data_IF_638768408184
#
_entry.id   IF_638768408184
#
_cell.length_a   1.000
_cell.length_b   1.000
_cell.length_c   1.000
_cell.angle_alpha   90.00
_cell.angle_beta   90.00
_cell.angle_gamma   90.00
#
_symmetry.space_group_name_H-M   'P 1'
#
loop_
_entity.id
_entity.type
_entity.pdbx_description
1 polymer ?
#
# COMPACT_ATOMS: atom_id res chain seq x y z
N UNK A 1 25.41 -9.14 4.05
CA UNK A 1 24.41 -9.21 5.01
C UNK A 1 23.03 -9.20 3.79
N UNK A 2 22.25 -9.52 4.14
CA UNK A 2 20.85 -9.53 3.81
C UNK A 2 20.70 -7.92 4.35
N UNK A 3 19.82 -7.38 3.45
CA UNK A 3 19.55 -5.96 3.95
C UNK A 3 18.37 -6.06 5.16
N UNK A 4 18.02 -5.26 6.11
CA UNK A 4 16.90 -5.48 7.19
C UNK A 4 15.56 -5.07 6.33
N UNK A 5 14.52 -5.71 6.85
CA UNK A 5 13.51 -5.38 6.39
C UNK A 5 12.75 -4.39 7.00
N UNK A 6 12.34 -3.21 6.15
CA UNK A 6 11.64 -2.05 6.24
C UNK A 6 10.84 -2.52 7.22
N UNK A 7 10.85 -1.65 7.76
CA UNK A 7 9.29 -1.55 9.12
C UNK A 7 7.61 -1.03 8.17
N UNK A 8 6.60 -1.43 8.36
CA UNK A 8 5.52 -0.86 8.02
C UNK A 8 5.33 0.39 9.17
N UNK A 9 5.24 1.49 8.16
CA UNK A 9 4.47 2.64 9.24
C UNK A 9 2.94 3.13 8.63
N UNK A 10 2.07 2.63 9.09
CA UNK A 10 0.35 2.89 8.65
C UNK A 10 0.16 4.34 9.26
N UNK A 11 0.33 5.32 7.88
CA UNK A 11 -0.37 6.23 8.73
C UNK A 11 -2.28 6.56 8.91
N UNK A 12 -2.74 5.41 8.00
CA UNK A 12 -4.28 5.72 7.86
C UNK A 12 -4.81 3.61 7.40
N UNK A 13 -5.38 3.39 7.73
CA UNK A 13 -5.85 1.74 7.59
C UNK A 13 -5.60 1.03 8.22
N UNK A 14 -5.73 -0.41 7.76
CA UNK A 14 -5.35 -0.99 8.45
C UNK A 14 -6.04 -2.50 7.69
N UNK A 15 -5.01 -3.77 8.30
CA UNK A 15 -5.59 -4.88 7.35
C UNK A 15 -5.78 -5.88 8.53
N UNK A 16 -7.38 -6.52 7.90
CA UNK A 16 -7.78 -7.17 9.73
C UNK A 16 -8.62 -7.95 8.92
N UNK A 17 -9.30 -9.13 9.80
CA UNK A 17 -10.58 -9.91 9.27
C UNK A 17 -11.38 -9.39 10.52
N UNK A 18 -13.02 -9.12 10.47
CA UNK A 18 -13.09 -8.57 9.23
C UNK A 18 -12.47 -7.08 8.94
N UNK A 19 -12.62 -6.12 8.03
CA UNK A 19 -13.27 -6.55 6.65
C UNK A 19 -12.77 -7.41 5.32
N UNK A 20 -11.42 -7.90 5.97
CA UNK A 20 -10.71 -8.93 4.86
C UNK A 20 -11.09 -9.95 5.37
N UNK A 21 -11.49 -10.40 4.16
CA UNK A 21 -11.19 -12.01 4.60
C UNK A 21 -9.92 -12.67 4.58
N UNK A 22 -10.11 -13.87 5.70
CA UNK A 22 -9.29 -14.57 5.68
C UNK A 22 -8.18 -14.60 4.57
N UNK A 23 -8.22 -14.86 4.01
CA UNK A 23 -7.43 -15.36 2.66
C UNK A 23 -7.30 -14.05 1.84
N UNK A 24 -7.58 -12.89 1.74
CA UNK A 24 -7.40 -11.42 1.16
C UNK A 24 -6.06 -11.17 2.85
N UNK A 25 -6.80 -11.40 3.66
CA UNK A 25 -5.96 -11.01 4.93
C UNK A 25 -4.37 -11.78 4.30
N UNK A 26 -4.41 -13.03 4.66
CA UNK A 26 -3.06 -13.46 4.26
C UNK A 26 -2.11 -13.22 2.56
N UNK A 27 -2.86 -13.00 1.79
CA UNK A 27 -1.69 -12.64 0.79
C UNK A 27 -1.75 -11.51 1.01
N UNK A 28 -2.39 -10.31 1.10
CA UNK A 28 -1.89 -8.87 1.90
C UNK A 28 -0.89 -9.07 2.78
N UNK A 29 -0.46 -10.16 3.85
CA UNK A 29 0.27 -9.55 4.56
C UNK A 29 1.77 -10.61 3.90
N UNK A 30 1.07 -11.77 3.07
CA UNK A 30 2.34 -12.39 2.27
C UNK A 30 2.94 -10.83 1.29
N UNK A 31 2.39 -10.25 0.86
CA UNK A 31 2.53 -9.20 -0.25
C UNK A 31 3.24 -7.91 0.51
N UNK A 32 2.90 -7.96 1.67
CA UNK A 32 3.88 -6.65 1.83
C UNK A 32 4.87 -6.65 2.74
N UNK A 33 5.34 -8.26 3.17
CA UNK A 33 6.52 -8.36 3.63
C UNK A 33 7.50 -8.55 2.40
N UNK A 34 7.01 -9.57 0.97
CA UNK A 34 7.70 -9.44 0.07
C UNK A 34 8.16 -7.54 0.21
N UNK A 35 7.16 -6.90 0.04
CA UNK A 35 7.62 -5.30 -0.13
C UNK A 35 8.52 -4.75 0.62
N UNK A 36 8.70 -5.10 2.35
CA UNK A 36 9.74 -4.94 3.11
C UNK A 36 10.86 -5.20 2.98
N UNK A 37 10.37 -6.65 2.32
CA UNK A 37 11.93 -7.35 1.93
C UNK A 37 13.20 -6.36 0.72
N UNK A 38 12.30 -5.15 0.37
CA UNK A 38 12.76 -4.59 -0.97
C UNK A 38 12.57 -5.30 -2.01
N UNK A 39 11.69 -6.13 -2.19
CA UNK A 39 11.16 -6.47 -3.98
C UNK A 39 10.39 -5.57 -4.32
N UNK A 40 10.41 -5.68 -5.63
CA UNK A 40 9.86 -4.64 -6.09
C UNK A 40 8.59 -5.22 -7.18
N UNK A 41 7.76 -5.20 -6.96
CA UNK A 41 6.27 -6.27 -7.12
C UNK A 41 5.82 -5.62 -8.37
N UNK A 42 5.78 -6.35 -9.47
CA UNK A 42 4.82 -6.26 -11.07
C UNK A 42 3.46 -6.25 -11.12
N UNK A 43 2.93 -6.01 -11.96
CA UNK A 43 1.62 -6.52 -12.37
C UNK A 43 1.44 -7.68 -12.46
N UNK A 44 0.21 -8.44 -11.57
CA UNK A 44 -0.59 -7.53 -11.49
C UNK A 44 -1.16 -7.45 -10.12
N UNK A 45 -0.42 -7.73 -9.38
CA UNK A 45 -0.72 -7.14 -8.09
C UNK A 45 -0.16 -5.57 -7.50
N UNK A 46 0.86 -5.09 -8.37
CA UNK A 46 0.98 -3.73 -7.81
C UNK A 46 1.41 -3.11 -9.25
N UNK A 47 0.99 -1.84 -9.15
CA UNK A 47 1.12 -0.97 -9.69
C UNK A 47 1.91 0.19 -9.56
N UNK A 48 2.69 1.02 -10.28
CA UNK A 48 3.23 2.87 -9.49
C UNK A 48 2.32 3.41 -9.74
N UNK A 49 2.11 4.85 -9.11
CA UNK A 49 1.25 5.78 -8.58
C UNK A 49 2.37 7.06 -8.55
N UNK A 50 2.80 7.41 -9.74
CA UNK A 50 3.44 8.76 -9.97
C UNK A 50 2.41 9.93 -9.65
N UNK A 51 1.19 9.61 -9.88
CA UNK A 51 0.48 10.64 -9.77
C UNK A 51 0.21 10.79 -8.05
N UNK A 52 0.55 10.53 -7.29
CA UNK A 52 1.02 10.54 -5.64
C UNK A 52 1.99 11.01 -5.67
N UNK A 53 2.91 10.22 -6.09
CA UNK A 53 4.76 10.72 -5.62
C UNK A 53 5.52 9.71 -5.92
N UNK A 54 6.70 10.32 -5.64
CA UNK A 54 8.03 9.20 -6.36
C UNK A 54 7.97 7.56 -5.49
N UNK A 55 7.91 6.63 -6.01
CA UNK A 55 8.14 5.42 -4.90
C UNK A 55 6.76 5.22 -4.29
N UNK A 56 5.75 5.76 -5.17
CA UNK A 56 4.42 5.17 -4.83
C UNK A 56 3.87 4.17 -5.40
N UNK A 57 3.31 3.15 -4.73
CA UNK A 57 2.24 2.23 -5.61
C UNK A 57 1.37 1.69 -4.74
N UNK A 58 0.60 0.73 -5.17
CA UNK A 58 -0.86 0.61 -5.26
C UNK A 58 -0.44 -1.12 -5.29
N UNK A 59 -0.92 -1.28 -4.04
CA UNK A 59 -1.01 -3.46 -3.92
C UNK A 59 -2.50 -3.47 -4.06
N UNK A 60 -2.80 -4.35 -4.69
CA UNK A 60 -3.91 -5.05 -5.43
C UNK A 60 -4.39 -6.47 -5.20
N UNK A 61 -5.28 -6.83 -3.64
CA UNK A 61 -5.68 -8.08 -3.56
C UNK A 61 -7.14 -8.02 -3.59
N UNK A 62 -7.47 -9.30 -4.41
CA UNK A 62 -8.75 -10.03 -4.79
C UNK A 62 -9.35 -10.17 -3.96
N UNK A 63 -10.75 -9.91 -3.79
CA UNK A 63 -11.41 -10.57 -2.38
C UNK A 63 -12.89 -11.13 -3.35
N UNK A 64 -14.04 -11.32 -2.35
CA UNK A 64 -14.76 -12.15 -2.87
C UNK A 64 -15.47 -11.03 -3.97
N UNK A 65 -16.07 -9.95 -3.57
CA UNK A 65 -16.85 -9.03 -4.83
C UNK A 65 -16.17 -7.67 -4.91
N UNK A 66 -14.86 -7.12 -4.40
CA UNK A 66 -14.06 -6.18 -4.69
C UNK A 66 -12.57 -6.47 -4.61
N UNK A 67 -11.72 -5.87 -4.53
CA UNK A 67 -10.44 -5.33 -4.61
C UNK A 67 -10.15 -4.77 -3.60
N UNK A 68 -9.17 -5.44 -2.76
CA UNK A 68 -8.43 -4.24 -1.86
C UNK A 68 -7.17 -3.59 -2.37
N UNK A 69 -6.77 -2.48 -2.38
CA UNK A 69 -6.14 -1.43 -2.52
C UNK A 69 -5.09 -0.91 -1.04
N UNK A 70 -3.80 -1.11 -1.40
CA UNK A 70 -2.83 -0.32 0.03
C UNK A 70 -1.96 0.22 -1.00
N UNK A 71 -2.05 1.84 -0.60
CA UNK A 71 -1.39 2.21 -1.15
C UNK A 71 0.20 2.85 -0.49
N UNK A 72 0.87 2.52 -0.57
CA UNK A 72 2.40 2.77 0.12
C UNK A 72 3.34 3.64 -0.86
N UNK A 73 4.37 4.29 -0.02
CA UNK A 73 5.76 4.70 -0.07
C UNK A 73 6.57 4.28 0.18
N UNK A 74 7.46 3.44 -0.89
CA UNK A 74 8.71 3.17 -0.35
C UNK A 74 10.13 4.61 0.07
N UNK A 75 9.65 4.67 1.69
CA UNK A 75 10.43 5.22 2.35
C UNK A 75 12.44 4.76 2.39
N UNK A 76 12.92 4.96 2.61
CA UNK A 76 14.76 4.94 2.91
C UNK A 76 14.80 4.15 4.11
N UNK A 77 13.47 4.13 5.22
CA UNK A 77 13.33 3.64 6.45
C UNK A 77 12.39 2.59 6.49
N UNK A 78 11.33 3.37 5.70
CA UNK A 78 9.85 2.48 5.92
C UNK A 78 9.36 1.91 5.02
N UNK A 79 8.50 1.25 4.74
CA UNK A 79 7.24 1.48 3.68
C UNK A 79 6.30 2.12 4.38
N UNK A 80 5.84 3.35 4.08
CA UNK A 80 4.38 4.08 4.49
C UNK A 80 3.04 3.55 3.96
N UNK A 81 2.28 3.22 4.63
CA UNK A 81 1.16 3.13 4.33
C UNK A 81 0.29 4.48 4.32
N UNK A 82 -0.40 4.39 3.18
CA UNK A 82 -0.91 6.10 2.96
C UNK A 82 -2.63 5.64 3.41
N UNK A 83 -3.14 4.74 2.70
CA UNK A 83 -4.30 4.06 2.21
C UNK A 83 -4.40 2.86 2.14
N UNK A 84 -5.78 1.94 2.74
CA UNK A 84 -6.16 0.77 2.91
C UNK A 84 -7.64 1.11 2.64
N UNK A 85 -7.94 0.61 1.04
CA UNK A 85 -9.92 0.47 0.36
C UNK A 85 -9.78 -0.24 -0.37
N UNK A 86 -11.38 -0.35 0.19
CA UNK A 86 -11.47 -1.07 -1.20
C UNK A 86 -12.53 -0.48 -1.93
N UNK A 87 -12.43 -1.17 -3.32
CA UNK A 87 -12.76 -0.72 -4.58
C UNK A 87 -13.14 -1.77 -5.78
N UNK A 88 -14.46 -1.32 -6.84
CA UNK A 88 -15.01 -2.18 -7.25
C UNK A 88 -14.60 -1.96 -8.87
N UNK A 89 -14.25 -0.34 -8.69
CA UNK A 89 -13.62 0.16 -10.20
C UNK A 89 -12.26 0.07 -10.26
N UNK A 90 -11.67 0.14 -11.65
CA UNK A 90 -10.30 -0.01 -11.56
C UNK A 90 -9.60 1.10 -11.63
N UNK A 91 -10.07 2.44 -11.18
CA UNK A 91 -9.38 3.34 -11.39
C UNK A 91 -9.35 3.92 -9.73
N UNK A 92 -8.11 4.58 -9.44
CA UNK A 92 -8.64 5.23 -8.15
C UNK A 92 -8.45 6.42 -8.26
N UNK A 93 -9.95 6.99 -7.40
CA UNK A 93 -10.48 8.19 -7.50
C UNK A 93 -9.63 9.20 -7.49
N UNK A 94 -10.05 10.56 -7.46
CA UNK A 94 -8.76 11.54 -7.73
C UNK A 94 -8.83 12.01 -5.73
N UNK A 95 -9.90 12.04 -5.44
CA UNK A 95 -9.56 12.16 -3.65
C UNK A 95 -9.16 11.16 -2.74
N UNK A 96 -8.57 10.01 -3.35
CA UNK A 96 -7.91 9.08 -2.73
C UNK A 96 -6.68 9.66 -2.86
N UNK A 97 -6.07 9.81 -4.28
CA UNK A 97 -5.26 10.64 -4.64
C UNK A 97 -4.47 11.47 -3.80
N UNK A 98 -5.68 12.85 -3.90
CA UNK A 98 -5.39 13.78 -3.69
C UNK A 98 -5.25 13.52 -1.87
N UNK A 99 -5.77 12.91 -1.25
CA UNK A 99 -5.30 12.22 0.57
C UNK A 99 -3.90 11.80 0.46
N UNK A 100 -4.08 11.17 -0.33
CA UNK A 100 -2.57 10.27 -0.33
C UNK A 100 -1.38 10.78 -0.27
N UNK A 101 -1.45 12.30 -0.94
CA UNK A 101 -0.16 13.01 -1.91
C UNK A 101 0.07 14.18 -0.23
N UNK A 102 -1.44 14.23 -0.03
CA UNK A 102 -1.19 15.20 1.88
C UNK A 102 -0.99 13.95 2.27
N UNK A 103 -1.27 13.17 2.98
CA UNK A 103 -0.18 12.27 4.06
C UNK A 103 1.19 11.97 4.06
N UNK A 104 1.20 11.91 2.54
CA UNK A 104 3.03 11.77 2.61
C UNK A 104 3.76 12.93 2.00
N UNK A 105 3.14 14.68 2.46
CA UNK A 105 3.51 15.06 2.69
C UNK A 105 4.17 15.87 3.81
N UNK A 106 2.61 15.13 5.05
CA UNK A 106 3.05 15.82 5.90
C UNK A 106 4.02 14.43 6.57
N UNK A 107 3.74 13.37 5.85
CA UNK A 107 4.98 12.51 6.63
C UNK A 107 6.25 12.92 6.67
N UNK A 108 6.81 13.28 5.40
CA UNK A 108 8.49 13.94 4.79
C UNK A 108 8.11 15.28 5.65
N UNK A 109 7.64 15.99 6.16
CA UNK A 109 7.81 17.06 6.60
C UNK A 109 8.34 16.58 8.17
N UNK A 110 8.14 16.02 8.33
CA UNK A 110 8.30 15.46 10.26
C UNK A 110 9.84 15.01 10.01
N UNK A 111 10.30 14.00 9.08
CA UNK A 111 11.54 13.94 8.95
C UNK A 111 12.76 14.66 9.57
#
# INVERSE_FOLDING_TARGET
MPPRAKPLAWLHGEVKTPPFSQEARIEAGFLLRRVQEGENLGLPHCRPMPSIGRKCYELRIPDQDHTWRIVYHVDSEAIVILEVLAKKSRETPREVIDTCKLRLTRYQALK
#
